data_IF_385545415532
#
_entry.id   IF_385545415532
#
_cell.length_a   1.000
_cell.length_b   1.000
_cell.length_c   1.000
_cell.angle_alpha   90.00
_cell.angle_beta   90.00
_cell.angle_gamma   90.00
#
_symmetry.space_group_name_H-M   'P 1'
#
loop_
_entity.id
_entity.type
_entity.pdbx_description
1 polymer ?
#
# COMPACT_ATOMS: atom_id res chain seq x y z
N UNK A 1 44.27 46.79 -49.46
CA UNK A 1 43.01 46.16 -50.02
C UNK A 1 42.05 45.16 -49.24
N UNK A 2 43.13 44.12 -48.79
CA UNK A 2 42.80 42.92 -47.42
C UNK A 2 41.95 43.55 -46.56
N UNK A 3 42.94 44.42 -45.87
CA UNK A 3 42.69 44.58 -44.29
C UNK A 3 41.69 45.44 -44.00
N UNK A 4 41.03 46.34 -45.06
CA UNK A 4 39.76 47.35 -45.29
C UNK A 4 38.61 46.38 -45.50
N UNK A 5 38.74 45.33 -46.12
CA UNK A 5 37.58 44.26 -46.13
C UNK A 5 37.31 43.49 -45.16
N UNK A 6 39.07 43.03 -44.17
CA UNK A 6 38.32 42.79 -42.99
C UNK A 6 37.58 43.45 -41.77
N UNK A 7 38.11 44.74 -42.09
CA UNK A 7 37.28 45.57 -40.88
C UNK A 7 35.96 45.51 -41.36
N UNK A 8 35.25 46.17 -42.36
CA UNK A 8 34.05 46.23 -43.20
C UNK A 8 33.50 44.94 -42.44
N UNK A 9 33.72 44.16 -42.95
CA UNK A 9 32.79 42.86 -42.61
C UNK A 9 32.63 42.70 -41.41
N UNK A 10 33.96 42.66 -40.37
CA UNK A 10 33.81 43.00 -38.73
C UNK A 10 32.41 43.70 -38.20
N UNK A 11 32.79 45.11 -39.02
CA UNK A 11 31.33 46.38 -38.98
C UNK A 11 30.29 45.57 -38.47
N UNK A 12 29.76 45.13 -40.07
CA UNK A 12 28.88 44.56 -40.47
C UNK A 12 28.31 43.31 -39.79
N UNK A 13 29.20 42.52 -39.49
CA UNK A 13 28.87 41.34 -37.88
C UNK A 13 28.63 41.66 -36.86
N UNK A 14 29.26 42.60 -36.59
CA UNK A 14 28.41 43.24 -34.87
C UNK A 14 27.14 44.22 -35.64
N UNK A 15 27.15 44.67 -36.16
CA UNK A 15 25.68 45.64 -36.52
C UNK A 15 24.73 44.62 -36.72
N UNK A 16 24.94 43.31 -37.38
CA UNK A 16 23.70 42.35 -37.60
C UNK A 16 23.86 41.81 -35.68
N UNK A 17 24.65 41.05 -35.09
CA UNK A 17 24.68 40.98 -33.79
C UNK A 17 23.83 41.89 -32.94
N UNK A 18 24.09 42.94 -33.24
CA UNK A 18 23.06 44.38 -32.19
C UNK A 18 22.41 44.03 -32.64
N UNK A 19 21.56 44.07 -34.04
CA UNK A 19 20.47 44.20 -34.58
C UNK A 19 19.49 42.80 -34.09
N UNK A 20 20.15 41.81 -33.85
CA UNK A 20 19.81 40.48 -33.44
C UNK A 20 19.02 40.58 -32.12
N UNK A 21 20.48 41.07 -30.90
CA UNK A 21 20.13 41.38 -29.90
C UNK A 21 19.01 42.11 -29.89
N UNK A 22 18.81 43.08 -30.69
CA UNK A 22 17.73 43.81 -30.70
C UNK A 22 16.08 43.09 -31.10
N UNK A 23 16.97 42.33 -31.89
CA UNK A 23 15.06 41.71 -32.32
C UNK A 23 14.90 40.21 -31.59
N UNK A 24 15.76 40.19 -30.30
CA UNK A 24 15.37 38.82 -29.92
C UNK A 24 15.39 39.71 -28.33
N UNK A 25 15.69 40.50 -27.78
CA UNK A 25 14.88 41.37 -26.76
C UNK A 25 13.62 41.81 -27.05
N UNK A 26 12.67 40.94 -26.25
CA UNK A 26 11.42 42.04 -26.20
C UNK A 26 11.18 43.08 -25.88
N UNK A 27 10.58 43.55 -26.30
CA UNK A 27 9.89 45.40 -26.03
C UNK A 27 10.42 45.45 -24.67
N UNK A 28 11.19 46.35 -24.41
CA UNK A 28 11.94 46.55 -23.37
C UNK A 28 11.51 47.22 -22.12
N UNK A 29 9.73 47.67 -22.64
CA UNK A 29 9.10 48.75 -21.19
C UNK A 29 7.50 47.64 -21.10
N UNK A 30 7.96 46.63 -20.57
CA UNK A 30 6.37 46.02 -20.16
C UNK A 30 6.35 44.92 -19.00
N UNK A 31 4.97 44.30 -18.74
CA UNK A 31 4.67 43.61 -17.36
C UNK A 31 4.95 42.38 -18.52
N UNK A 32 5.83 41.81 -17.00
CA UNK A 32 6.58 40.22 -17.49
C UNK A 32 5.54 39.31 -16.43
N UNK A 33 5.18 38.50 -16.28
CA UNK A 33 4.92 37.47 -15.38
C UNK A 33 5.87 36.22 -14.71
N UNK A 34 6.35 36.40 -13.54
CA UNK A 34 7.43 35.64 -12.97
C UNK A 34 6.64 34.84 -11.98
N UNK A 35 6.89 34.08 -11.51
CA UNK A 35 6.23 33.20 -10.21
C UNK A 35 5.17 33.75 -9.90
N UNK A 36 3.63 33.55 -10.82
CA UNK A 36 2.48 34.37 -10.25
C UNK A 36 2.31 35.75 -9.70
N UNK A 37 3.32 36.44 -10.19
CA UNK A 37 3.40 38.18 -10.00
C UNK A 37 3.77 38.90 -11.39
N UNK A 38 3.24 39.98 -11.76
CA UNK A 38 3.59 41.24 -12.52
C UNK A 38 5.27 41.87 -11.73
N UNK A 39 5.68 41.54 -12.66
CA UNK A 39 7.25 42.62 -12.50
C UNK A 39 6.89 43.13 -13.98
N UNK A 40 7.71 44.62 -13.10
CA UNK A 40 7.75 45.57 -14.01
C UNK A 40 8.90 45.49 -14.63
N UNK A 41 9.04 45.66 -15.77
CA UNK A 41 10.42 46.00 -16.70
C UNK A 41 10.16 46.97 -17.40
N UNK A 42 11.09 48.18 -17.61
CA UNK A 42 11.19 48.78 -18.00
C UNK A 42 10.19 50.29 -17.06
N UNK A 43 9.53 50.64 -18.14
CA UNK A 43 8.54 51.88 -17.92
C UNK A 43 7.18 51.53 -19.23
N UNK A 44 6.30 50.45 -18.63
CA UNK A 44 4.93 50.46 -19.40
C UNK A 44 4.35 51.33 -19.32
N UNK A 45 3.67 51.71 -20.21
CA UNK A 45 3.04 52.93 -20.54
C UNK A 45 1.00 52.87 -20.19
N UNK A 46 0.98 51.18 -20.22
CA UNK A 46 -0.35 50.83 -19.58
C UNK A 46 -0.21 50.23 -17.65
N UNK A 47 -1.65 50.10 -17.40
CA UNK A 47 -1.87 50.21 -15.89
C UNK A 47 -1.38 48.56 -16.21
N UNK A 48 -0.95 47.86 -15.02
CA UNK A 48 -0.76 46.69 -14.50
C UNK A 48 -2.30 45.75 -14.40
N UNK A 49 -1.68 44.65 -15.44
CA UNK A 49 -3.24 44.35 -15.57
C UNK A 49 -3.70 43.38 -14.26
N UNK A 50 -5.28 43.65 -14.03
CA UNK A 50 -6.11 43.54 -13.10
C UNK A 50 -6.34 42.49 -12.14
N UNK A 51 -5.07 41.25 -12.89
CA UNK A 51 -5.79 39.70 -12.45
C UNK A 51 -4.15 39.03 -12.10
N UNK A 52 -4.20 38.23 -11.43
CA UNK A 52 -3.14 37.28 -11.20
C UNK A 52 -2.15 37.01 -12.79
N UNK A 53 -0.78 36.81 -12.50
CA UNK A 53 -0.48 36.43 -13.96
C UNK A 53 0.03 35.10 -14.12
N UNK A 54 0.23 34.64 -15.24
CA UNK A 54 0.85 32.78 -14.84
C UNK A 54 -0.03 31.79 -16.24
N UNK A 55 0.11 30.98 -15.89
CA UNK A 55 -0.68 30.05 -16.72
C UNK A 55 -1.58 29.75 -15.14
N UNK A 56 -2.66 29.60 -14.84
CA UNK A 56 -3.25 29.96 -13.64
C UNK A 56 -2.97 28.47 -13.59
N UNK A 57 -3.15 27.73 -12.35
CA UNK A 57 -3.20 26.30 -12.55
C UNK A 57 -4.20 26.11 -13.05
N UNK A 58 -4.14 24.96 -14.51
CA UNK A 58 -5.47 24.65 -14.84
C UNK A 58 -5.69 23.07 -14.52
N UNK A 59 -7.06 23.86 -13.44
CA UNK A 59 -7.73 22.64 -12.28
C UNK A 59 -7.99 21.78 -13.55
N UNK A 60 -7.67 20.42 -13.61
CA UNK A 60 -8.03 19.57 -14.27
C UNK A 60 -8.75 18.43 -13.92
N UNK A 61 -9.22 18.56 -12.46
CA UNK A 61 -9.70 17.51 -12.05
C UNK A 61 -10.60 18.16 -10.32
N UNK A 62 -10.98 17.20 -10.00
CA UNK A 62 -11.97 17.65 -8.09
C UNK A 62 -10.94 17.40 -7.28
N UNK A 63 -9.52 16.55 -7.32
CA UNK A 63 -8.72 16.66 -6.48
C UNK A 63 -7.51 17.89 -6.42
N UNK A 64 -7.50 18.45 -7.74
CA UNK A 64 -6.88 19.87 -8.00
C UNK A 64 -7.51 20.82 -7.32
N UNK A 65 -8.80 20.90 -7.85
CA UNK A 65 -9.80 21.82 -7.26
C UNK A 65 -10.08 22.37 -6.08
N UNK A 66 -9.99 20.95 -5.02
CA UNK A 66 -9.63 21.03 -3.57
C UNK A 66 -8.18 21.78 -2.91
N UNK A 67 -7.82 21.32 -3.81
CA UNK A 67 -5.98 21.81 -3.20
C UNK A 67 -6.19 22.90 -3.50
N UNK A 68 -6.26 23.92 -4.69
CA UNK A 68 -6.71 25.28 -5.22
C UNK A 68 -7.37 26.34 -3.93
N UNK A 69 -8.41 25.17 -3.32
CA UNK A 69 -8.90 25.99 -1.95
C UNK A 69 -10.30 26.30 -2.64
N UNK A 70 -10.81 26.15 -3.90
CA UNK A 70 -11.40 26.30 -3.89
C UNK A 70 -13.38 25.44 -3.11
N UNK A 71 -14.32 26.79 -3.37
CA UNK A 71 -15.75 26.11 -2.38
C UNK A 71 -16.10 24.80 -2.62
N UNK A 72 -16.66 24.08 -2.51
CA UNK A 72 -16.95 22.07 -2.66
C UNK A 72 -18.41 22.53 -2.25
N UNK A 73 -19.10 22.28 -3.09
CA UNK A 73 -20.73 22.43 -3.08
C UNK A 73 -20.98 21.17 -1.84
N UNK A 74 -22.48 21.32 -1.32
CA UNK A 74 -22.73 20.50 -0.54
C UNK A 74 -23.66 19.29 -1.20
N UNK A 75 -23.29 18.53 -2.13
CA UNK A 75 -23.59 17.95 -3.17
C UNK A 75 -22.93 16.21 -2.92
N UNK A 76 -23.81 15.07 -3.27
CA UNK A 76 -22.86 13.80 -3.78
C UNK A 76 -23.04 14.06 -4.67
N UNK A 77 -22.11 13.14 -5.38
CA UNK A 77 -20.61 13.33 -5.53
C UNK A 77 -20.71 14.79 -5.18
N UNK A 78 -19.70 15.35 -4.57
CA UNK A 78 -18.82 16.54 -4.27
C UNK A 78 -18.73 17.04 -5.65
N UNK A 79 -19.07 18.23 -5.89
CA UNK A 79 -18.74 19.41 -6.61
C UNK A 79 -17.73 20.77 -6.06
N UNK A 80 -16.28 20.61 -6.70
CA UNK A 80 -15.78 21.87 -6.97
C UNK A 80 -15.84 22.90 -8.06
N UNK A 81 -15.87 23.97 -8.05
CA UNK A 81 -16.42 25.21 -8.89
C UNK A 81 -15.05 25.89 -8.34
N UNK A 82 -14.09 26.26 -9.92
CA UNK A 82 -13.28 27.90 -10.11
C UNK A 82 -13.75 29.16 -10.32
N UNK A 83 -12.91 30.03 -10.19
CA UNK A 83 -13.44 31.35 -10.60
C UNK A 83 -14.12 31.86 -11.66
N UNK A 84 -13.86 30.99 -12.68
CA UNK A 84 -14.16 30.68 -14.55
C UNK A 84 -15.92 29.90 -14.24
N UNK A 85 -16.21 29.35 -13.50
CA UNK A 85 -17.49 28.39 -12.83
C UNK A 85 -17.05 26.51 -13.71
N UNK A 86 -15.98 26.19 -13.91
CA UNK A 86 -15.79 25.26 -14.26
C UNK A 86 -16.07 24.29 -13.04
N UNK A 87 -16.76 23.18 -13.51
CA UNK A 87 -17.27 22.11 -12.51
C UNK A 87 -16.25 21.04 -12.70
N UNK A 88 -16.04 20.73 -11.56
CA UNK A 88 -15.22 19.51 -11.14
C UNK A 88 -16.04 18.72 -10.66
N UNK A 89 -16.60 17.14 -10.63
CA UNK A 89 -16.96 16.27 -9.96
C UNK A 89 -15.84 15.49 -9.03
N UNK A 90 -16.08 15.15 -7.89
CA UNK A 90 -15.57 13.75 -7.67
C UNK A 90 -15.82 12.82 -7.98
N UNK A 91 -14.89 11.94 -8.30
CA UNK A 91 -14.58 10.56 -8.73
C UNK A 91 -14.74 9.47 -7.85
N UNK A 92 -16.15 8.81 -7.78
CA UNK A 92 -17.00 8.10 -7.08
C UNK A 92 -16.77 6.80 -7.70
N UNK A 93 -15.94 6.52 -8.57
CA UNK A 93 -16.36 5.59 -9.64
C UNK A 93 -17.73 5.29 -10.05
N UNK A 94 -17.79 3.79 -9.96
CA UNK A 94 -19.56 3.89 -10.48
C UNK A 94 -20.79 3.60 -9.25
N UNK A 95 -20.09 4.12 -7.98
CA UNK A 95 -21.38 3.77 -6.71
C UNK A 95 -22.49 4.42 -6.58
N UNK A 96 -23.32 5.24 -7.82
CA UNK A 96 -24.34 6.01 -8.05
C UNK A 96 -25.08 4.74 -8.86
N UNK A 97 -24.69 4.46 -10.32
CA UNK A 97 -25.19 3.60 -10.68
C UNK A 97 -24.97 2.14 -10.03
N UNK A 98 -24.76 1.84 -8.88
CA UNK A 98 -25.40 -0.03 -8.30
C UNK A 98 -25.91 0.55 -7.31
N UNK A 99 -26.22 1.49 -6.58
CA UNK A 99 -27.04 2.19 -5.53
C UNK A 99 -28.34 1.00 -5.40
N UNK A 100 -28.77 1.01 -6.64
CA UNK A 100 -30.00 0.04 -6.29
C UNK A 100 -29.69 -2.00 -6.00
N UNK A 101 -28.55 -1.97 -6.34
CA UNK A 101 -27.40 -3.64 -6.50
C UNK A 101 -26.82 -3.83 -5.45
N UNK A 102 -26.08 -2.31 -5.22
CA UNK A 102 -25.17 -2.82 -4.18
C UNK A 102 -24.93 -2.02 -3.45
N UNK A 103 -24.92 -1.34 -2.14
CA UNK A 103 -24.28 -0.03 -1.72
C UNK A 103 -23.08 -0.60 -0.89
N UNK A 104 -21.57 0.51 -0.26
CA UNK A 104 -20.64 0.22 0.35
C UNK A 104 -20.74 1.44 1.28
N UNK A 105 -20.73 0.90 2.70
CA UNK A 105 -20.34 1.63 3.93
C UNK A 105 -19.26 2.34 4.16
N UNK A 106 -18.28 1.20 4.19
CA UNK A 106 -17.03 1.32 4.31
C UNK A 106 -16.16 0.53 3.48
N UNK A 107 -15.08 1.11 3.21
CA UNK A 107 -14.61 2.52 3.23
C UNK A 107 -15.66 3.31 1.58
N UNK A 108 -15.51 4.23 2.00
CA UNK A 108 -16.56 5.95 1.31
C UNK A 108 -15.14 5.87 -0.02
N UNK A 109 -15.66 5.95 -1.31
CA UNK A 109 -14.83 6.68 -2.22
C UNK A 109 -14.10 7.91 -1.85
N UNK A 110 -12.32 7.98 -2.08
CA UNK A 110 -11.28 8.42 -2.25
C UNK A 110 -10.72 8.71 -0.57
N UNK A 111 -11.48 7.58 0.38
CA UNK A 111 -11.19 7.44 1.67
C UNK A 111 -9.77 6.42 1.90
N UNK A 112 -8.90 7.26 2.62
CA UNK A 112 -7.64 6.48 2.96
C UNK A 112 -8.15 5.46 3.77
N UNK A 113 -7.03 4.17 3.03
CA UNK A 113 -7.22 3.24 3.44
C UNK A 113 -6.00 2.26 4.11
N UNK A 114 -5.96 1.38 5.32
CA UNK A 114 -4.87 0.64 5.80
C UNK A 114 -4.88 -1.07 5.48
N UNK A 115 -3.97 -1.55 5.45
CA UNK A 115 -4.65 -2.55 6.16
C UNK A 115 -4.35 -3.14 7.42
N UNK A 116 -4.96 -4.36 7.83
CA UNK A 116 -6.25 -4.81 6.94
C UNK A 116 -7.28 -3.51 6.77
N UNK A 117 -7.93 -3.73 5.39
CA UNK A 117 -9.19 -2.95 5.14
C UNK A 117 -10.37 -3.48 5.51
N UNK A 118 -10.85 -2.99 6.32
CA UNK A 118 -12.15 -3.75 6.76
C UNK A 118 -13.69 -3.40 5.55
N UNK A 119 -13.82 -4.13 5.40
CA UNK A 119 -15.35 -3.92 4.37
C UNK A 119 -16.24 -4.56 4.31
N UNK A 120 -17.71 -2.87 4.81
CA UNK A 120 -18.74 -3.55 4.64
C UNK A 120 -19.73 -2.81 3.89
N UNK A 121 -21.33 -3.17 4.16
CA UNK A 121 -22.08 -2.82 2.71
C UNK A 121 -23.55 -3.84 3.00
N UNK A 122 -24.14 -3.74 2.29
CA UNK A 122 -25.15 -4.48 1.85
C UNK A 122 -25.78 -4.66 0.26
N UNK A 123 -25.83 -5.75 -0.19
CA UNK A 123 -26.66 -6.19 -1.79
C UNK A 123 -27.56 -6.79 -1.74
N UNK A 124 -27.92 -6.65 -3.05
CA UNK A 124 -29.30 -7.70 -3.39
C UNK A 124 -28.80 -8.95 -3.60
N UNK A 125 -29.13 -9.89 -3.02
CA UNK A 125 -29.13 -11.44 -2.88
C UNK A 125 -28.53 -12.28 -4.07
N UNK A 126 -28.81 -11.63 -5.05
CA UNK A 126 -28.51 -12.66 -6.50
C UNK A 126 -27.09 -11.37 -6.62
N UNK A 127 -26.57 -11.02 -6.18
CA UNK A 127 -24.95 -10.77 -5.95
C UNK A 127 -24.06 -11.90 -5.29
N UNK A 128 -25.04 -12.30 -4.64
CA UNK A 128 -24.31 -13.94 -3.94
C UNK A 128 -24.45 -14.89 -4.46
N UNK A 129 -23.50 -15.96 -4.74
CA UNK A 129 -22.90 -16.94 -4.87
C UNK A 129 -22.36 -17.87 -3.33
N UNK A 130 -23.65 -19.12 -2.86
CA UNK A 130 -22.95 -19.48 -1.87
C UNK A 130 -22.72 -18.86 -0.49
N UNK A 131 -23.41 -17.83 -0.38
CA UNK A 131 -23.18 -16.45 0.70
C UNK A 131 -22.41 -15.49 0.61
N UNK A 132 -21.08 -15.94 -0.81
CA UNK A 132 -20.33 -14.94 -0.97
C UNK A 132 -20.09 -14.35 -2.24
N UNK A 133 -19.31 -13.47 -2.52
CA UNK A 133 -18.83 -12.82 -3.37
C UNK A 133 -17.43 -11.71 -3.19
N UNK A 134 -16.76 -11.98 -4.92
CA UNK A 134 -15.21 -11.88 -4.75
C UNK A 134 -14.95 -10.46 -4.64
N UNK A 135 -13.68 -9.83 -4.07
CA UNK A 135 -13.76 -8.60 -3.28
C UNK A 135 -11.85 -8.64 -4.29
N UNK A 136 -11.85 -7.50 -4.79
CA UNK A 136 -10.47 -7.25 -5.01
C UNK A 136 -10.11 -5.82 -4.87
N UNK A 137 -8.50 -5.49 -4.98
CA UNK A 137 -8.08 -4.62 -4.38
C UNK A 137 -7.06 -4.32 -5.45
N UNK A 138 -7.34 -3.10 -6.60
CA UNK A 138 -6.45 -2.93 -7.96
C UNK A 138 -5.61 -1.50 -7.52
N UNK A 139 -4.79 -1.55 -7.99
CA UNK A 139 -3.39 -0.27 -7.90
C UNK A 139 -4.14 0.51 -8.90
N UNK A 140 -3.01 1.88 -9.22
CA UNK A 140 -3.25 3.16 -10.07
C UNK A 140 -3.41 2.43 -11.36
N UNK A 141 -2.73 1.49 -12.08
CA UNK A 141 -2.89 0.80 -13.66
C UNK A 141 -3.77 0.00 -13.40
N UNK A 142 -4.84 -0.69 -12.18
CA UNK A 142 -6.20 -1.56 -12.50
C UNK A 142 -5.05 -3.51 -12.35
N UNK A 143 -3.99 -3.20 -11.83
CA UNK A 143 -3.76 -4.32 -11.51
C UNK A 143 -4.33 -4.87 -9.87
N UNK A 144 -4.46 -6.10 -10.03
CA UNK A 144 -5.02 -6.75 -8.98
C UNK A 144 -3.63 -6.63 -7.96
N UNK A 145 -3.63 -6.12 -6.51
CA UNK A 145 -2.80 -6.48 -5.88
C UNK A 145 -3.32 -7.14 -4.41
N UNK A 146 -4.71 -7.14 -3.95
CA UNK A 146 -5.00 -8.59 -3.13
C UNK A 146 -6.61 -8.87 -3.75
N UNK A 147 -6.80 -9.96 -3.11
CA UNK A 147 -7.70 -10.52 -3.38
C UNK A 147 -8.77 -11.08 -1.96
N UNK A 148 -10.01 -10.93 -1.95
CA UNK A 148 -10.49 -11.50 -0.79
C UNK A 148 -11.81 -11.84 -1.22
N UNK A 149 -13.32 -12.60 -0.04
CA UNK A 149 -14.26 -12.65 -0.46
C UNK A 149 -15.22 -11.55 0.95
N UNK A 150 -16.40 -11.15 0.35
CA UNK A 150 -17.05 -10.49 1.18
C UNK A 150 -18.31 -11.93 1.22
N UNK A 151 -18.72 -11.73 2.64
CA UNK A 151 -19.83 -13.30 3.60
C UNK A 151 -21.30 -12.21 3.57
N UNK A 152 -22.00 -13.09 3.11
CA UNK A 152 -23.29 -12.44 3.80
C UNK A 152 -23.79 -12.50 5.11
N UNK A 153 -24.12 -11.64 6.08
CA UNK A 153 -24.92 -11.64 7.21
C UNK A 153 -25.81 -12.17 7.83
N UNK A 154 -26.72 -12.52 7.02
CA UNK A 154 -27.96 -13.23 7.08
C UNK A 154 -28.48 -14.41 5.42
N UNK A 155 -29.68 -14.80 5.50
CA UNK A 155 -30.13 -15.16 4.45
C UNK A 155 -30.27 -14.14 3.13
N UNK A 156 -29.32 -14.73 2.12
CA UNK A 156 -28.80 -14.21 0.97
C UNK A 156 -29.77 -14.43 -0.18
N UNK A 157 -30.67 -15.97 -0.21
CA UNK A 157 -31.60 -16.27 -1.19
C UNK A 157 -32.70 -15.16 -1.17
N UNK A 158 -32.25 -14.44 -1.44
CA UNK A 158 -33.62 -13.17 -1.52
C UNK A 158 -33.15 -11.99 -2.63
N UNK A 159 -34.34 -11.08 -3.04
CA UNK A 159 -34.26 -10.04 -3.76
C UNK A 159 -34.12 -8.75 -3.10
N UNK A 160 -34.34 -8.66 -1.72
CA UNK A 160 -33.71 -7.68 -0.30
C UNK A 160 -32.61 -7.24 -0.55
N UNK A 161 -32.02 -6.52 -0.23
CA UNK A 161 -30.66 -6.06 0.57
C UNK A 161 -30.04 -6.66 1.57
N UNK A 162 -29.05 -7.42 1.21
CA UNK A 162 -28.33 -8.67 2.07
C UNK A 162 -27.08 -7.64 3.03
N UNK A 163 -26.75 -7.32 3.87
CA UNK A 163 -25.98 -7.06 4.33
C UNK A 163 -24.48 -8.05 4.65
N UNK A 164 -22.99 -7.34 4.18
CA UNK A 164 -22.02 -8.37 4.33
C UNK A 164 -20.99 -7.38 4.71
N UNK A 165 -19.81 -8.42 4.98
CA UNK A 165 -18.37 -8.09 5.23
C UNK A 165 -17.64 -8.93 4.98
N UNK A 166 -16.28 -7.87 4.50
CA UNK A 166 -15.18 -8.78 4.36
C UNK A 166 -13.92 -7.60 5.11
N UNK A 167 -12.60 -8.51 4.39
CA UNK A 167 -11.62 -7.95 5.50
C UNK A 167 -10.42 -8.37 4.15
N UNK A 168 -9.84 -7.40 3.94
CA UNK A 168 -8.74 -7.22 2.63
C UNK A 168 -7.37 -7.44 3.39
N UNK A 169 -6.46 -7.47 3.55
CA UNK A 169 -4.84 -7.47 3.60
C UNK A 169 -4.28 -7.40 2.05
N UNK A 170 -3.71 -6.08 2.22
CA UNK A 170 -2.88 -5.57 1.42
C UNK A 170 -1.91 -5.22 1.68
N UNK A 171 -0.48 -4.53 0.45
CA UNK A 171 0.75 -3.80 0.98
C UNK A 171 0.88 -3.24 0.03
N UNK A 172 0.82 -1.78 0.03
CA UNK A 172 0.83 -1.08 -1.32
C UNK A 172 1.60 0.31 -0.75
N UNK A 173 2.32 1.13 -1.53
CA UNK A 173 2.75 2.62 -1.17
C UNK A 173 1.52 3.46 -0.71
N UNK A 174 1.98 4.29 0.40
CA UNK A 174 1.27 5.42 0.85
C UNK A 174 0.86 6.56 -0.33
N UNK A 175 0.01 7.15 -0.12
CA UNK A 175 -1.10 8.73 -1.30
C UNK A 175 -0.63 7.98 -2.46
N UNK A 176 -0.58 6.15 -3.22
CA UNK A 176 -1.17 6.15 -4.35
C UNK A 176 -2.77 5.69 -4.43
N UNK A 177 -3.09 6.22 -5.50
CA UNK A 177 -4.48 5.93 -5.85
C UNK A 177 -4.98 4.51 -6.01
N UNK A 178 -5.89 3.41 -5.90
CA UNK A 178 -6.54 2.12 -6.14
C UNK A 178 -7.71 2.44 -6.22
N UNK A 179 -8.52 1.22 -6.71
CA UNK A 179 -9.67 0.73 -6.79
C UNK A 179 -10.08 -0.27 -6.09
N UNK A 180 -10.59 -0.44 -5.01
CA UNK A 180 -11.78 -1.69 -4.25
C UNK A 180 -12.80 -2.17 -5.36
N UNK A 181 -12.66 -3.55 -5.92
CA UNK A 181 -13.63 -3.76 -6.75
C UNK A 181 -14.74 -4.89 -5.97
N UNK A 182 -15.89 -4.83 -5.75
CA UNK A 182 -16.93 -5.89 -5.17
C UNK A 182 -17.36 -6.53 -6.88
N UNK A 183 -16.79 -7.44 -6.99
CA UNK A 183 -17.60 -7.99 -7.91
C UNK A 183 -18.75 -9.14 -7.43
N UNK A 184 -19.91 -8.89 -8.76
CA UNK A 184 -21.03 -10.49 -8.59
C UNK A 184 -20.38 -11.45 -8.61
N UNK A 185 -21.08 -12.31 -7.95
CA UNK A 185 -19.90 -13.88 -8.20
C UNK A 185 -21.02 -14.50 -9.42
N UNK A 186 -20.41 -15.04 -10.64
CA UNK A 186 -20.19 -15.24 -11.29
C UNK A 186 -19.63 -17.01 -12.05
N UNK A 187 -20.57 -18.06 -11.50
CA UNK A 187 -20.01 -18.64 -11.45
C UNK A 187 -20.50 -19.38 -12.81
N UNK A 188 -20.46 -18.70 -13.84
CA UNK A 188 -20.83 -19.48 -15.35
C UNK A 188 -19.71 -18.80 -16.12
N UNK A 189 -19.14 -17.82 -15.73
CA UNK A 189 -17.78 -16.90 -15.87
C UNK A 189 -18.55 -16.25 -17.80
N UNK A 190 -19.96 -16.24 -17.78
CA UNK A 190 -20.30 -15.75 -19.01
C UNK A 190 -19.93 -14.29 -18.51
N UNK A 191 -19.45 -13.01 -19.84
CA UNK A 191 -19.65 -11.44 -19.18
C UNK A 191 -21.37 -11.03 -19.31
N UNK A 192 -22.12 -11.42 -19.72
CA UNK A 192 -23.83 -10.86 -19.45
C UNK A 192 -23.95 -10.70 -18.01
N UNK A 193 -23.35 -11.80 -17.70
CA UNK A 193 -23.97 -11.92 -15.75
C UNK A 193 -22.46 -11.48 -14.78
N UNK A 194 -21.95 -11.01 -15.40
CA UNK A 194 -20.53 -10.40 -14.77
C UNK A 194 -21.08 -8.36 -13.99
N UNK A 195 -20.55 -8.42 -13.23
CA UNK A 195 -21.22 -6.82 -12.69
C UNK A 195 -20.07 -6.58 -11.52
N UNK A 196 -19.69 -5.34 -11.26
CA UNK A 196 -19.28 -4.67 -10.54
C UNK A 196 -19.62 -3.40 -9.64
N UNK A 197 -18.89 -3.04 -8.55
CA UNK A 197 -19.05 -1.83 -7.84
C UNK A 197 -17.29 -1.63 -7.39
N UNK A 198 -16.87 -0.43 -8.46
CA UNK A 198 -16.02 0.03 -8.19
C UNK A 198 -16.12 1.51 -7.20
N UNK A 199 -15.08 1.40 -6.21
CA UNK A 199 -14.96 2.37 -5.23
C UNK A 199 -13.27 3.42 -5.42
N UNK A 200 -13.00 4.30 -5.25
CA UNK A 200 -11.97 4.64 -5.62
C UNK A 200 -11.32 4.90 -4.31
N UNK A 201 -9.89 4.47 -4.15
CA UNK A 201 -9.77 4.40 -2.68
C UNK A 201 -8.18 5.31 -2.91
N UNK A 202 -7.86 5.94 -1.34
CA UNK A 202 -6.36 5.85 -1.43
C UNK A 202 -5.43 4.96 -0.39
N UNK A 203 -4.31 4.78 -0.57
CA UNK A 203 -3.66 3.82 0.24
C UNK A 203 -2.51 4.45 1.20
N UNK A 204 -3.15 4.30 2.66
CA UNK A 204 -2.72 4.93 3.32
C UNK A 204 -1.42 4.01 4.12
N UNK A 205 -0.75 4.84 5.08
CA UNK A 205 0.70 3.87 6.20
C UNK A 205 0.25 2.83 6.56
N UNK A 206 0.60 1.74 6.27
CA UNK A 206 0.12 0.40 7.12
C UNK A 206 0.42 0.71 8.37
N UNK A 207 -0.80 0.33 9.14
CA UNK A 207 -0.76 -0.27 10.56
C UNK A 207 0.35 -0.81 10.47
N UNK A 208 0.64 -0.80 11.80
CA UNK A 208 2.35 -1.82 12.35
C UNK A 208 1.84 -1.89 13.66
N UNK A 209 2.73 -3.25 13.80
CA UNK A 209 2.60 -3.40 15.23
C UNK A 209 3.78 -4.33 15.97
N UNK A 210 4.32 -4.26 17.28
CA UNK A 210 5.37 -4.94 17.11
C UNK A 210 5.04 -6.68 17.72
N UNK A 211 5.64 -7.71 17.24
CA UNK A 211 6.28 -9.22 17.69
C UNK A 211 7.65 -9.11 17.90
N UNK A 212 7.50 -10.22 19.25
CA UNK A 212 9.16 -10.99 19.44
C UNK A 212 9.25 -11.83 18.43
N UNK A 213 10.47 -11.67 18.18
CA UNK A 213 11.29 -13.38 17.67
C UNK A 213 12.39 -13.69 18.68
N UNK A 214 12.70 -14.92 18.62
CA UNK A 214 13.72 -15.25 20.34
C UNK A 214 14.34 -15.93 19.20
N UNK A 215 15.91 -15.87 19.73
CA UNK A 215 17.04 -16.04 18.96
C UNK A 215 18.56 -16.53 20.29
N UNK A 216 19.13 -17.49 19.92
CA UNK A 216 20.16 -17.61 21.22
C UNK A 216 21.05 -16.05 20.82
N UNK A 217 21.65 -15.88 22.27
CA UNK A 217 22.06 -14.64 22.03
C UNK A 217 24.23 -14.53 22.92
N UNK A 218 25.30 -15.06 21.69
CA UNK A 218 26.42 -15.06 22.53
C UNK A 218 27.35 -14.06 23.28
N UNK A 219 26.58 -12.97 23.45
CA UNK A 219 27.15 -12.02 24.25
C UNK A 219 26.30 -11.89 25.42
N UNK A 220 25.06 -12.00 25.99
CA UNK A 220 23.97 -12.18 26.62
C UNK A 220 24.19 -13.58 27.42
N UNK A 221 24.54 -14.72 26.56
CA UNK A 221 24.94 -15.99 27.50
C UNK A 221 26.41 -16.77 26.92
N UNK A 222 27.52 -16.35 27.31
CA UNK A 222 28.50 -16.63 27.18
C UNK A 222 28.70 -17.87 27.11
N UNK A 223 28.12 -18.58 28.58
CA UNK A 223 28.72 -19.87 28.46
C UNK A 223 27.48 -21.09 27.54
N UNK A 224 27.03 -20.48 26.60
CA UNK A 224 26.16 -20.95 25.52
C UNK A 224 25.02 -22.12 26.44
N UNK A 225 23.92 -21.34 26.91
CA UNK A 225 22.99 -22.77 26.71
C UNK A 225 21.81 -22.33 25.61
N UNK A 226 22.00 -23.67 24.95
CA UNK A 226 21.51 -24.47 23.91
C UNK A 226 20.03 -23.60 23.89
N UNK A 227 19.36 -23.91 25.04
CA UNK A 227 18.08 -23.79 25.45
C UNK A 227 17.43 -22.29 25.88
N UNK A 228 18.22 -20.84 25.95
CA UNK A 228 18.41 -19.70 26.53
C UNK A 228 18.60 -18.96 24.94
N UNK A 229 17.24 -18.40 24.67
CA UNK A 229 16.57 -17.28 23.88
C UNK A 229 16.46 -15.82 24.42
N UNK A 230 16.84 -14.79 23.80
CA UNK A 230 16.47 -13.52 23.95
C UNK A 230 15.87 -13.13 22.67
N UNK A 231 14.64 -12.31 23.43
CA UNK A 231 13.44 -11.42 22.15
C UNK A 231 14.45 -10.47 21.32
N UNK A 232 13.84 -10.43 20.48
CA UNK A 232 14.04 -9.06 19.47
C UNK A 232 12.40 -8.93 19.01
N UNK A 233 12.87 -7.75 18.84
CA UNK A 233 11.04 -6.84 18.39
C UNK A 233 11.65 -6.69 16.89
N UNK A 234 10.16 -6.98 16.40
CA UNK A 234 9.84 -6.93 15.03
C UNK A 234 8.78 -6.49 14.62
N UNK A 235 9.07 -5.19 13.79
CA UNK A 235 7.62 -4.34 13.17
C UNK A 235 6.86 -4.91 11.83
N UNK A 236 5.80 -5.51 12.30
CA UNK A 236 4.99 -6.13 10.99
C UNK A 236 3.73 -5.30 11.04
N UNK A 237 3.77 -5.15 9.64
CA UNK A 237 1.99 -5.15 9.47
C UNK A 237 0.92 -5.72 10.05
N UNK A 238 -0.02 -5.30 10.49
CA UNK A 238 -0.72 -5.66 11.42
C UNK A 238 -1.27 -6.71 10.45
N UNK A 239 -2.03 -7.64 11.36
CA UNK A 239 -2.30 -9.39 10.69
C UNK A 239 -3.38 -10.11 11.76
N UNK A 240 -4.15 -10.56 11.98
CA UNK A 240 -5.27 -11.76 12.38
C UNK A 240 -4.03 -12.61 12.72
N UNK A 241 -3.78 -12.96 12.07
CA UNK A 241 -2.45 -14.41 11.41
C UNK A 241 -1.29 -14.02 12.52
N UNK A 242 -0.96 -13.64 13.57
CA UNK A 242 -0.18 -13.23 14.25
C UNK A 242 1.17 -14.20 14.99
N UNK A 243 0.19 -15.53 15.17
CA UNK A 243 1.33 -16.43 15.34
C UNK A 243 1.91 -17.22 14.18
N UNK A 244 1.18 -17.03 12.85
CA UNK A 244 2.23 -17.41 11.65
C UNK A 244 3.17 -16.10 11.47
N UNK A 245 2.44 -15.35 11.37
CA UNK A 245 3.52 -14.14 11.23
C UNK A 245 4.65 -13.90 11.75
N UNK A 246 4.56 -14.34 13.27
CA UNK A 246 6.15 -14.02 13.99
C UNK A 246 7.47 -15.23 13.88
N UNK A 247 6.61 -16.09 13.20
CA UNK A 247 7.54 -16.98 12.87
C UNK A 247 7.66 -17.27 11.23
N UNK A 248 7.29 -16.64 10.49
CA UNK A 248 8.22 -15.96 9.39
C UNK A 248 8.94 -14.75 9.54
N UNK A 249 8.70 -14.24 10.55
CA UNK A 249 9.91 -13.28 11.08
C UNK A 249 11.08 -14.02 11.47
N UNK A 250 10.85 -14.91 12.60
CA UNK A 250 12.03 -15.67 12.97
C UNK A 250 12.33 -16.32 11.60
N UNK A 251 11.99 -17.04 11.16
CA UNK A 251 12.84 -17.57 9.93
C UNK A 251 13.65 -17.05 9.02
N UNK A 252 13.35 -15.66 8.78
CA UNK A 252 14.02 -14.53 8.29
C UNK A 252 15.87 -14.58 8.73
N UNK A 253 16.04 -14.50 9.98
CA UNK A 253 17.05 -14.94 11.20
C UNK A 253 17.29 -13.29 11.78
N UNK A 254 18.10 -13.49 12.09
CA UNK A 254 18.95 -11.91 12.83
C UNK A 254 19.32 -11.35 11.50
N UNK A 255 18.88 -9.52 11.79
CA UNK A 255 19.35 -8.44 10.68
C UNK A 255 20.62 -8.52 10.92
N UNK A 256 21.95 -7.87 10.27
CA UNK A 256 23.09 -7.61 10.08
C UNK A 256 23.33 -6.65 11.01
N UNK A 257 22.51 -6.19 11.74
CA UNK A 257 22.62 -5.25 13.09
C UNK A 257 22.74 -6.18 14.41
N UNK A 258 21.82 -7.08 14.19
CA UNK A 258 21.44 -8.29 15.61
C UNK A 258 22.64 -9.22 15.46
N UNK A 259 23.09 -9.86 14.22
CA UNK A 259 24.35 -10.36 14.31
C UNK A 259 25.92 -9.55 15.08
N UNK A 260 26.00 -8.55 14.72
CA UNK A 260 26.59 -7.70 15.57
C UNK A 260 26.81 -7.54 16.94
N UNK A 261 25.49 -7.59 17.50
CA UNK A 261 25.13 -7.59 19.05
C UNK A 261 25.10 -8.90 19.12
N UNK A 262 25.23 -10.35 19.01
CA UNK A 262 25.25 -11.77 18.99
C UNK A 262 24.39 -12.52 19.10
N UNK A 263 22.96 -12.13 18.23
CA UNK A 263 21.63 -12.91 17.95
C UNK A 263 22.41 -13.92 16.83
N UNK A 264 22.30 -14.99 16.95
CA UNK A 264 22.02 -16.26 16.28
C UNK A 264 21.00 -16.97 15.71
N UNK A 265 20.52 -17.28 14.67
CA UNK A 265 19.85 -18.36 14.56
C UNK A 265 20.21 -19.45 14.20
N UNK A 266 19.61 -20.99 14.82
CA UNK A 266 20.28 -22.25 14.71
C UNK A 266 19.52 -23.23 13.51
N UNK A 267 18.63 -22.14 12.68
CA UNK A 267 17.07 -22.40 12.48
C UNK A 267 18.32 -22.54 10.96
N UNK A 268 17.96 -23.06 9.66
CA UNK A 268 18.42 -23.38 8.40
C UNK A 268 17.30 -21.68 7.86
N UNK A 269 18.40 -21.69 6.86
CA UNK A 269 18.18 -20.67 5.64
C UNK A 269 17.11 -21.46 4.94
N UNK A 270 15.51 -20.74 4.12
CA UNK A 270 14.85 -21.37 3.35
C UNK A 270 13.71 -22.40 3.81
N UNK A 271 13.25 -22.61 5.51
CA UNK A 271 12.55 -23.43 5.96
C UNK A 271 11.37 -22.75 5.89
N UNK A 272 10.23 -23.47 5.27
CA UNK A 272 8.86 -23.60 5.10
C UNK A 272 7.96 -23.85 5.82
N UNK A 273 6.78 -23.14 6.90
CA UNK A 273 6.01 -23.18 7.49
C UNK A 273 5.10 -24.30 6.37
N UNK A 274 4.85 -25.63 6.26
CA UNK A 274 3.74 -25.88 5.61
C UNK A 274 2.11 -26.17 6.31
N UNK A 275 2.07 -25.68 7.90
CA UNK A 275 0.59 -25.43 8.36
C UNK A 275 1.03 -24.99 10.01
N UNK A 276 0.15 -24.16 10.64
CA UNK A 276 -0.20 -24.41 11.87
C UNK A 276 -1.30 -23.90 12.37
N UNK A 277 -1.99 -24.97 13.23
CA UNK A 277 -3.23 -24.83 14.09
C UNK A 277 -2.96 -24.57 15.17
N UNK A 278 -3.70 -23.68 15.85
CA UNK A 278 -3.69 -22.92 17.22
C UNK A 278 -4.91 -23.68 17.83
N UNK A 279 -5.40 -24.76 18.44
CA UNK A 279 -6.47 -25.58 19.47
C UNK A 279 -6.34 -26.32 20.78
N UNK A 280 -7.40 -25.58 21.61
CA UNK A 280 -6.61 -25.72 22.98
C UNK A 280 -5.66 -25.80 23.94
N UNK A 281 -5.22 -24.43 23.39
CA UNK A 281 -3.91 -23.81 23.84
C UNK A 281 -2.26 -24.91 23.45
N UNK A 282 -2.63 -25.37 22.22
CA UNK A 282 -1.22 -26.29 21.87
C UNK A 282 -1.33 -25.63 20.39
N UNK A 283 -0.55 -24.75 20.08
CA UNK A 283 0.21 -24.49 18.51
C UNK A 283 0.84 -25.61 17.83
N UNK A 284 0.27 -26.52 17.03
CA UNK A 284 0.97 -27.61 16.15
C UNK A 284 1.27 -27.14 15.03
N UNK A 285 2.87 -26.73 14.60
CA UNK A 285 3.42 -26.33 13.28
C UNK A 285 4.24 -27.35 12.91
N UNK A 286 3.63 -27.26 11.56
CA UNK A 286 4.85 -27.93 10.49
C UNK A 286 5.58 -27.75 9.71
N UNK A 287 6.76 -27.86 9.60
CA UNK A 287 7.50 -27.44 8.73
C UNK A 287 8.34 -28.27 7.60
N UNK A 288 8.93 -27.77 6.88
CA UNK A 288 9.29 -28.96 5.92
C UNK A 288 10.50 -29.62 6.52
N UNK A 289 11.03 -30.40 5.38
CA UNK A 289 12.68 -31.34 5.89
C UNK A 289 13.39 -30.39 5.88
N UNK A 290 13.51 -28.98 5.24
CA UNK A 290 14.68 -28.33 5.46
C UNK A 290 15.26 -27.98 6.71
N UNK A 291 14.05 -27.75 7.64
CA UNK A 291 14.18 -27.79 8.66
C UNK A 291 15.43 -28.62 10.29
N UNK A 292 15.45 -29.73 9.60
CA UNK A 292 16.04 -30.84 9.81
C UNK A 292 17.48 -31.53 8.81
N UNK A 293 17.48 -30.43 7.61
CA UNK A 293 18.77 -30.66 6.75
C UNK A 293 20.06 -30.57 7.54
N UNK A 294 20.90 -31.35 7.72
CA UNK A 294 22.10 -31.70 8.00
C UNK A 294 22.00 -30.75 9.46
N UNK A 295 21.18 -31.20 9.81
CA UNK A 295 21.11 -31.13 11.69
C UNK A 295 21.79 -32.18 12.66
N UNK A 296 22.76 -31.64 13.18
CA UNK A 296 23.15 -32.75 14.39
C UNK A 296 23.42 -32.24 15.58
N UNK A 297 23.86 -33.37 16.69
CA UNK A 297 23.83 -32.46 18.01
C UNK A 297 22.40 -31.90 18.53
N UNK A 298 22.78 -32.67 19.60
CA UNK A 298 21.97 -32.50 20.85
C UNK A 298 21.74 -30.59 20.89
N UNK A 299 22.36 -30.07 20.54
CA UNK A 299 22.62 -28.61 21.68
C UNK A 299 21.63 -27.98 20.06
N UNK A 300 22.18 -28.03 19.17
CA UNK A 300 21.35 -27.48 18.16
C UNK A 300 19.85 -27.33 17.98
N UNK A 301 19.39 -29.27 17.87
CA UNK A 301 17.95 -29.29 18.02
C UNK A 301 17.79 -28.22 18.70
N UNK A 302 18.43 -28.60 20.32
CA UNK A 302 17.29 -27.68 21.33
C UNK A 302 17.44 -26.67 21.37
N UNK A 303 17.98 -25.42 20.54
CA UNK A 303 18.35 -24.14 20.49
C UNK A 303 17.45 -24.13 18.82
N UNK A 304 17.29 -24.85 17.94
CA UNK A 304 15.81 -24.68 17.11
C UNK A 304 14.49 -24.80 17.89
N UNK A 305 15.02 -25.84 18.53
CA UNK A 305 13.31 -26.34 19.48
C UNK A 305 13.32 -25.17 20.15
N UNK A 306 14.12 -24.05 20.81
CA UNK A 306 13.54 -23.06 22.20
C UNK A 306 13.05 -21.77 21.23
N UNK A 307 13.91 -21.94 19.78
CA UNK A 307 13.70 -20.23 18.85
C UNK A 307 12.14 -20.19 18.56
N UNK A 308 11.79 -21.51 18.12
CA UNK A 308 10.50 -22.08 17.18
C UNK A 308 9.52 -21.74 18.99
N UNK A 309 9.23 -22.64 19.92
CA UNK A 309 8.67 -22.41 20.90
C UNK A 309 8.37 -21.51 21.49
N UNK A 310 9.73 -20.41 22.18
CA UNK A 310 9.75 -18.96 22.72
C UNK A 310 8.60 -17.95 22.08
N UNK A 311 9.02 -18.09 20.85
CA UNK A 311 8.19 -17.33 19.83
C UNK A 311 6.47 -17.63 19.54
N UNK A 312 6.12 -18.71 19.64
CA UNK A 312 4.67 -19.10 20.01
C UNK A 312 4.36 -18.90 21.60
N UNK A 313 5.21 -18.85 21.96
CA UNK A 313 4.46 -18.98 23.87
C UNK A 313 4.65 -17.55 24.03
N UNK A 314 4.92 -16.42 22.84
CA UNK A 314 4.77 -14.98 23.59
C UNK A 314 3.08 -14.90 22.88
N UNK A 315 2.27 -15.40 23.09
CA UNK A 315 0.84 -15.20 22.67
C UNK A 315 0.18 -16.11 24.01
N UNK A 316 -0.73 -15.69 24.66
CA UNK A 316 -1.42 -16.13 25.61
C UNK A 316 -2.37 -17.02 25.85
N UNK A 317 -2.82 -17.17 24.05
CA UNK A 317 -3.53 -18.59 24.05
C UNK A 317 -2.54 -20.00 23.65
N UNK A 318 -1.35 -19.80 24.03
CA UNK A 318 -0.27 -21.03 23.70
C UNK A 318 0.37 -21.15 24.34
N UNK A 319 -0.28 -22.32 24.91
CA UNK A 319 0.36 -22.87 26.36
C UNK A 319 1.91 -23.84 26.23
N UNK A 320 1.27 -24.61 25.07
CA UNK A 320 2.33 -25.83 24.71
C UNK A 320 2.55 -25.61 23.04
N UNK A 321 3.92 -26.13 22.48
CA UNK A 321 3.76 -25.66 21.16
C UNK A 321 3.94 -27.72 20.47
N UNK A 322 4.06 -27.64 19.51
CA UNK A 322 4.06 -29.26 18.51
C UNK A 322 4.89 -29.18 17.48
N UNK A 323 5.75 -29.19 17.10
CA UNK A 323 6.38 -29.13 16.19
C UNK A 323 6.69 -30.18 15.29
N UNK A 324 6.49 -30.46 13.80
CA UNK A 324 6.50 -31.31 12.98
C UNK A 324 7.40 -31.24 11.94
N UNK A 325 7.83 -31.99 11.02
CA UNK A 325 8.22 -32.11 10.32
C UNK A 325 7.35 -33.11 9.14
N UNK A 326 7.10 -32.89 7.57
CA UNK A 326 6.55 -33.52 7.04
C UNK A 326 5.12 -34.51 7.74
N UNK A 327 4.20 -33.78 8.26
CA UNK A 327 3.20 -34.42 9.32
C UNK A 327 3.90 -35.32 10.80
N UNK A 328 5.70 -35.72 10.64
CA UNK A 328 6.31 -36.57 11.67
C UNK A 328 7.08 -35.80 12.72
N UNK A 329 6.77 -36.21 14.34
CA UNK A 329 7.10 -36.06 15.43
C UNK A 329 7.73 -36.58 16.20
N UNK A 330 7.67 -37.97 16.02
CA UNK A 330 8.62 -38.74 17.12
C UNK A 330 10.23 -38.77 16.58
N UNK A 331 10.07 -38.56 15.12
CA UNK A 331 11.69 -38.99 15.05
C UNK A 331 12.45 -37.59 14.19
N UNK A 332 11.34 -36.39 14.80
CA UNK A 332 11.99 -35.23 14.12
C UNK A 332 13.53 -34.50 14.97
N UNK A 333 14.02 -33.74 15.02
CA UNK A 333 15.19 -32.99 15.68
C UNK A 333 15.19 -33.58 17.00
N UNK A 334 16.13 -35.26 16.14
CA UNK A 334 16.43 -36.06 17.42
C UNK A 334 18.05 -35.48 18.16
N UNK A 335 18.19 -35.52 18.97
CA UNK A 335 19.98 -35.63 19.81
C UNK A 335 20.96 -36.10 18.86
#
# INVERSE_FOLDING_TARGET
MKLAIKIVIILIILTMALFVVRVLSGPEDDWFCVDGHWLKHGSPSGAMPTGGCGDGQVIKNFSECLTAGFPVMESYPRRCRDDQNNEFVEDIGNEFEKQDLIRIDNPRPNQTVTSPLAISGQARGHWFFEAVFPVKLLDKNRQVIATSSAQAQGEWMTEEFVPFKAAIEFNAAAGEQGFLVLGKDNPSDLPENADELLVPVIFGEPETMTVKVFFNNSQLDPEFSCNKVFPVDRKIIKTEALARKALEELLQGPTTEEQSQGFISSINDGVKIQSLKIENGIAKVDFDEQLEFQVGGSCRVAAISAQITETLKQFATVNQVIISIDGRTEDILQP
#
